data_IF_299247918949
#
_entry.id   IF_299247918949
#
_cell.length_a   1.000
_cell.length_b   1.000
_cell.length_c   1.000
_cell.angle_alpha   90.00
_cell.angle_beta   90.00
_cell.angle_gamma   90.00
#
_symmetry.space_group_name_H-M   'P 1'
#
loop_
_entity.id
_entity.type
_entity.pdbx_description
1 polymer ?
#
# COMPACT_ATOMS: atom_id res chain seq x y z
N UNK A 1 13.25 -0.26 -3.40
CA UNK A 1 12.74 0.56 -2.63
C UNK A 1 12.68 2.05 -4.31
N UNK A 2 11.90 3.10 -3.95
CA UNK A 2 11.89 4.11 -4.97
C UNK A 2 13.25 5.37 -4.39
N UNK A 3 13.77 6.37 -5.20
CA UNK A 3 14.57 7.37 -4.80
C UNK A 3 15.64 7.08 -3.71
N UNK A 4 16.60 6.37 -4.27
CA UNK A 4 17.77 5.89 -3.34
C UNK A 4 18.80 6.95 -3.31
N UNK A 5 18.89 7.42 -4.73
CA UNK A 5 19.41 8.57 -5.38
C UNK A 5 19.67 9.84 -4.53
N UNK A 6 18.64 9.90 -3.38
CA UNK A 6 18.34 11.37 -3.17
C UNK A 6 19.33 10.90 -1.86
N UNK A 7 19.85 10.38 -1.43
CA UNK A 7 20.83 9.93 -0.22
C UNK A 7 21.73 10.08 -0.68
N UNK A 8 23.30 11.23 0.34
CA UNK A 8 24.52 10.83 0.35
C UNK A 8 25.03 9.76 1.22
N UNK A 9 24.48 8.46 0.77
CA UNK A 9 25.08 7.44 1.44
C UNK A 9 26.04 7.20 0.28
N UNK A 10 27.09 6.10 0.96
CA UNK A 10 27.91 4.86 0.06
C UNK A 10 27.17 4.41 -0.73
N UNK A 11 28.03 3.72 -2.05
CA UNK A 11 27.30 2.94 -2.59
C UNK A 11 26.89 1.43 -2.08
N UNK A 12 27.55 1.07 -1.03
CA UNK A 12 27.80 -0.33 -0.37
C UNK A 12 26.17 0.23 0.60
N UNK A 13 25.82 0.93 1.02
CA UNK A 13 24.90 0.63 2.02
C UNK A 13 23.75 1.19 0.81
N UNK A 14 23.77 1.89 0.49
CA UNK A 14 22.40 1.98 -0.84
C UNK A 14 22.15 0.49 -1.43
N UNK A 15 23.27 -0.73 -1.83
CA UNK A 15 23.38 -1.92 -1.88
C UNK A 15 22.39 -2.55 -1.01
N UNK A 16 22.89 -2.72 0.42
CA UNK A 16 22.10 -3.32 1.25
C UNK A 16 21.06 -2.52 1.56
N UNK A 17 20.67 -1.50 1.67
CA UNK A 17 19.02 -0.85 1.70
C UNK A 17 18.07 -1.44 0.19
N UNK A 18 18.76 -1.48 -0.71
CA UNK A 18 17.94 -1.83 -1.64
C UNK A 18 17.92 -3.46 -2.04
N UNK A 19 18.63 -4.05 -1.40
CA UNK A 19 18.24 -5.34 -1.30
C UNK A 19 17.50 -5.67 0.23
N UNK A 20 17.33 -5.40 1.26
CA UNK A 20 16.49 -5.34 2.18
C UNK A 20 15.14 -5.09 1.77
N UNK A 21 15.06 -3.85 1.26
CA UNK A 21 13.57 -3.44 0.21
C UNK A 21 13.12 -4.54 -0.79
N UNK A 22 14.34 -5.02 -1.59
CA UNK A 22 13.56 -5.92 -2.36
C UNK A 22 12.90 -7.68 -1.96
N UNK A 23 13.62 -7.75 -0.64
CA UNK A 23 13.19 -8.96 0.09
C UNK A 23 11.99 -8.70 1.04
N UNK A 24 11.81 -7.49 1.51
CA UNK A 24 10.48 -6.85 2.01
C UNK A 24 9.05 -6.68 0.97
N UNK A 25 9.77 -6.35 -0.30
CA UNK A 25 8.88 -6.45 -1.34
C UNK A 25 8.23 -8.09 -1.67
N UNK A 26 9.03 -9.07 -1.69
CA UNK A 26 9.08 -10.23 -2.49
C UNK A 26 8.30 -10.92 -0.99
N UNK A 27 8.49 -10.71 0.25
CA UNK A 27 8.07 -11.83 1.27
C UNK A 27 7.01 -11.09 2.35
N UNK A 28 6.40 -10.03 2.13
CA UNK A 28 5.51 -9.32 3.21
C UNK A 28 5.03 -8.21 2.10
N UNK A 29 5.25 -8.17 0.64
CA UNK A 29 4.50 -6.56 -0.48
C UNK A 29 5.11 -5.90 0.25
N UNK A 30 5.97 -5.33 1.48
CA UNK A 30 6.06 -4.32 1.02
C UNK A 30 6.88 -3.47 0.76
N UNK A 31 5.94 -1.65 0.60
CA UNK A 31 6.45 -0.71 -0.74
C UNK A 31 7.13 0.18 0.84
N UNK A 32 8.89 0.58 0.02
CA UNK A 32 9.33 1.52 0.81
C UNK A 32 9.62 2.95 -0.05
N UNK A 33 9.49 3.89 0.13
CA UNK A 33 9.77 4.84 -1.16
C UNK A 33 10.10 6.21 0.05
N UNK A 34 11.60 6.46 -0.28
CA UNK A 34 12.00 7.96 0.25
C UNK A 34 11.69 9.12 -0.50
N UNK A 35 10.64 9.79 0.91
CA UNK A 35 9.85 10.78 0.19
C UNK A 35 11.18 12.13 0.34
N UNK A 36 11.60 12.48 0.82
CA UNK A 36 12.63 13.71 0.95
C UNK A 36 13.86 13.38 1.84
N UNK A 37 14.60 14.10 1.57
CA UNK A 37 15.97 14.17 2.00
C UNK A 37 16.28 15.41 2.38
N UNK A 38 16.23 16.34 3.82
CA UNK A 38 16.98 17.75 3.90
C UNK A 38 17.43 17.91 5.15
N UNK A 39 18.76 18.81 5.25
CA UNK A 39 19.21 19.10 6.74
C UNK A 39 19.19 17.97 7.61
N UNK A 40 20.01 16.53 6.77
CA UNK A 40 19.79 15.53 7.61
C UNK A 40 18.65 15.11 8.43
N UNK A 41 17.55 15.24 7.93
CA UNK A 41 15.96 14.60 8.32
C UNK A 41 16.21 13.95 7.12
N UNK A 42 15.69 12.69 7.19
CA UNK A 42 15.32 11.94 6.27
C UNK A 42 13.70 11.36 6.59
N UNK A 43 12.92 11.49 5.40
CA UNK A 43 11.35 11.13 5.57
C UNK A 43 11.29 9.55 4.65
N UNK A 44 10.98 8.67 5.23
CA UNK A 44 10.88 7.70 4.32
C UNK A 44 9.17 7.00 4.79
N UNK A 45 8.70 6.81 3.51
CA UNK A 45 7.26 6.39 3.31
C UNK A 45 7.39 4.67 3.07
N UNK A 46 6.15 3.98 4.42
CA UNK A 46 6.59 2.39 4.28
C UNK A 46 4.54 2.18 4.23
N UNK A 47 4.56 1.25 3.54
CA UNK A 47 3.09 0.92 3.13
C UNK A 47 3.36 -0.78 2.64
N UNK A 48 2.56 -1.37 3.19
CA UNK A 48 2.61 -2.89 2.71
C UNK A 48 1.01 -3.03 1.95
N UNK A 49 1.24 -3.07 0.72
CA UNK A 49 0.16 -3.57 -0.67
C UNK A 49 -0.85 -4.48 -0.80
N UNK A 50 -0.42 -5.52 -0.36
CA UNK A 50 -1.25 -6.62 0.38
C UNK A 50 -1.01 -7.42 1.28
N UNK A 51 -2.25 -7.92 1.92
CA UNK A 51 -1.74 -9.39 3.17
C UNK A 51 -1.03 -10.58 2.48
N UNK A 52 0.13 -10.53 3.38
CA UNK A 52 0.57 -11.44 2.98
C UNK A 52 0.84 -12.37 4.34
N UNK A 53 0.74 -13.92 4.32
CA UNK A 53 -0.08 -15.06 5.13
C UNK A 53 -0.64 -14.76 6.16
N UNK A 54 -1.94 -14.28 5.69
CA UNK A 54 -2.76 -13.66 6.36
C UNK A 54 -2.46 -12.26 7.74
N UNK A 55 -1.37 -11.69 7.24
CA UNK A 55 -0.87 -10.56 7.92
C UNK A 55 -0.88 -9.80 7.74
N UNK A 56 -1.74 -8.30 8.11
CA UNK A 56 -1.69 -7.12 7.63
C UNK A 56 -0.84 -6.55 8.81
N UNK A 57 0.25 -5.79 8.73
CA UNK A 57 0.83 -4.90 9.91
C UNK A 57 -0.04 -3.46 10.19
N UNK A 58 0.18 -3.19 11.72
CA UNK A 58 0.04 -2.15 12.40
C UNK A 58 0.86 -1.08 11.61
N UNK A 59 0.49 0.12 11.65
CA UNK A 59 1.50 1.49 11.33
C UNK A 59 2.66 1.26 12.59
N UNK A 60 2.16 0.85 13.47
CA UNK A 60 3.55 0.33 14.47
C UNK A 60 4.55 -0.44 14.20
N UNK A 61 4.18 -2.09 13.65
CA UNK A 61 4.94 -2.75 13.17
C UNK A 61 5.56 -2.05 12.27
N UNK A 62 4.72 -1.57 10.69
CA UNK A 62 5.29 -0.77 9.66
C UNK A 62 6.75 0.44 10.31
N UNK A 63 6.33 0.69 10.76
CA UNK A 63 7.22 1.91 11.48
C UNK A 63 8.51 1.41 12.22
N UNK A 64 8.51 0.59 12.65
CA UNK A 64 9.72 -0.24 13.74
C UNK A 64 10.61 -1.35 12.61
N UNK A 65 9.84 -2.06 11.34
CA UNK A 65 10.50 -2.64 10.59
C UNK A 65 11.61 -1.53 9.74
N UNK A 66 10.52 -0.69 9.37
CA UNK A 66 11.47 0.41 8.49
C UNK A 66 12.96 0.94 9.29
N UNK A 67 12.58 1.43 10.68
CA UNK A 67 13.84 1.75 11.96
C UNK A 67 14.78 0.66 11.28
N UNK A 68 14.23 -0.44 11.21
CA UNK A 68 15.35 -1.71 11.73
C UNK A 68 16.37 -1.80 10.23
N UNK A 69 15.35 -1.72 9.22
CA UNK A 69 16.35 -1.44 8.18
C UNK A 69 17.07 -0.36 7.85
N UNK A 70 16.92 0.79 7.84
CA UNK A 70 17.94 1.72 7.79
C UNK A 70 18.86 2.22 9.40
N UNK A 71 18.52 1.38 10.41
CA UNK A 71 19.49 1.15 11.85
C UNK A 71 20.83 0.43 11.36
N UNK A 72 21.63 1.27 11.12
CA UNK A 72 23.32 0.96 11.19
C UNK A 72 23.75 1.33 9.42
N UNK A 73 22.62 1.97 8.70
CA UNK A 73 23.02 2.20 7.30
C UNK A 73 22.99 3.80 7.45
N UNK A 74 22.43 4.40 8.24
CA UNK A 74 22.51 6.15 7.97
C UNK A 74 22.94 6.54 9.41
N UNK A 75 23.76 7.52 9.86
CA UNK A 75 24.52 8.15 10.65
C UNK A 75 23.74 8.56 11.53
N UNK A 76 24.36 8.44 13.16
CA UNK A 76 22.90 8.78 14.17
C UNK A 76 22.84 10.25 14.11
N UNK A 77 23.01 11.13 13.13
CA UNK A 77 22.95 12.87 13.53
C UNK A 77 21.63 12.52 12.49
N UNK A 78 21.39 11.70 12.07
CA UNK A 78 19.98 11.77 10.66
C UNK A 78 19.24 11.38 11.86
N UNK A 79 18.12 12.33 11.60
CA UNK A 79 16.37 12.38 12.12
C UNK A 79 15.61 11.52 10.95
N UNK A 80 15.27 9.93 11.25
CA UNK A 80 14.53 9.57 10.19
C UNK A 80 12.92 9.89 10.70
N UNK A 81 12.36 10.22 9.74
CA UNK A 81 10.80 10.17 10.17
C UNK A 81 9.85 9.15 8.96
N UNK A 82 9.54 8.53 10.03
CA UNK A 82 9.00 7.08 8.96
C UNK A 82 7.56 7.42 9.00
N UNK A 83 6.50 7.20 8.02
CA UNK A 83 5.50 7.58 7.61
C UNK A 83 5.05 6.65 7.02
N UNK A 84 4.38 5.70 8.03
CA UNK A 84 3.62 4.51 7.82
C UNK A 84 1.92 4.80 7.01
N UNK A 85 2.13 4.45 5.53
CA UNK A 85 0.57 4.44 4.78
C UNK A 85 -0.14 2.90 5.15
N UNK A 86 -1.34 3.37 5.66
CA UNK A 86 -2.09 2.22 5.32
C UNK A 86 -3.36 2.58 4.48
N UNK A 87 -3.38 3.73 3.80
CA UNK A 87 -4.30 4.18 2.70
C UNK A 87 -3.80 5.21 1.98
N UNK A 88 -3.59 4.95 0.15
CA UNK A 88 -2.90 6.24 -0.39
C UNK A 88 -4.27 6.19 -1.22
N UNK A 89 -4.01 7.53 -1.57
CA UNK A 89 -5.29 8.86 -2.25
C UNK A 89 -5.24 7.89 -3.60
N UNK A 90 -3.47 7.55 -4.06
CA UNK A 90 -2.85 7.49 -5.40
C UNK A 90 -3.48 6.18 -5.58
N UNK A 91 -3.73 5.23 -4.43
CA UNK A 91 -4.55 4.20 -4.82
C UNK A 91 -6.10 3.96 -5.30
N UNK A 92 -6.32 5.03 -4.10
CA UNK A 92 -7.87 4.94 -4.35
C UNK A 92 -7.87 5.55 -6.01
N UNK A 93 -7.63 6.38 -6.66
CA UNK A 93 -7.28 7.15 -7.66
C UNK A 93 -6.86 6.65 -8.57
N UNK A 94 -6.24 5.23 -8.67
CA UNK A 94 -5.79 4.43 -9.77
C UNK A 94 -6.40 3.12 -9.49
N UNK A 95 -7.75 3.16 -9.09
CA UNK A 95 -8.29 1.90 -9.01
C UNK A 95 -9.33 1.80 -9.77
N UNK A 96 -9.06 0.62 -11.10
CA UNK A 96 -9.95 0.29 -12.29
C UNK A 96 -11.30 -1.09 -12.03
N UNK A 97 -11.82 -0.58 -12.70
CA UNK A 97 -13.14 -1.83 -12.58
C UNK A 97 -12.06 -3.29 -12.95
N UNK A 98 -11.26 -3.08 -13.75
CA UNK A 98 -10.59 -4.91 -14.04
C UNK A 98 -10.00 -4.51 -12.28
N UNK A 99 -9.14 -4.43 -11.55
CA UNK A 99 -8.90 -3.93 -10.49
C UNK A 99 -9.88 -4.86 -9.63
N UNK A 100 -11.18 -4.59 -9.47
CA UNK A 100 -12.02 -4.36 -9.16
C UNK A 100 -12.38 -5.89 -9.02
N UNK A 101 -12.41 -6.50 -9.98
CA UNK A 101 -12.79 -7.93 -10.72
C UNK A 101 -11.85 -8.63 -10.16
N UNK A 102 -10.59 -8.44 -10.79
CA UNK A 102 -9.61 -9.12 -9.87
C UNK A 102 -9.85 -9.60 -8.63
N UNK A 103 -9.93 -8.34 -7.64
CA UNK A 103 -10.11 -8.73 -6.31
C UNK A 103 -11.25 -9.48 -5.96
N UNK A 104 -12.61 -9.09 -6.52
CA UNK A 104 -13.55 -9.78 -6.43
C UNK A 104 -13.70 -11.56 -6.25
N UNK A 105 -12.39 -11.98 -7.40
CA UNK A 105 -12.41 -13.28 -8.28
C UNK A 105 -11.57 -13.56 -6.77
N UNK A 106 -9.89 -13.21 -6.72
CA UNK A 106 -9.21 -13.38 -5.57
C UNK A 106 -10.27 -13.70 -3.81
N UNK A 107 -11.26 -12.88 -3.87
CA UNK A 107 -11.44 -12.92 -2.53
C UNK A 107 -12.83 -13.78 -2.36
N UNK A 108 -13.24 -14.71 -3.85
CA UNK A 108 -14.60 -15.20 -3.50
C UNK A 108 -15.77 -14.24 -4.11
N UNK A 109 -15.99 -12.73 -4.16
CA UNK A 109 -16.95 -12.06 -3.73
C UNK A 109 -17.66 -11.88 -5.06
N UNK A 110 -18.92 -12.23 -4.80
CA UNK A 110 -20.19 -11.82 -5.78
C UNK A 110 -20.73 -10.24 -5.39
N UNK A 111 -21.52 -9.81 -6.38
CA UNK A 111 -21.72 -8.52 -6.76
C UNK A 111 -22.99 -8.02 -5.97
N UNK A 112 -23.72 -9.19 -5.15
CA UNK A 112 -24.15 -9.16 -4.44
C UNK A 112 -24.06 -9.09 -2.69
N UNK A 113 -22.62 -9.35 -2.87
CA UNK A 113 -21.62 -8.54 -1.42
C UNK A 113 -21.24 -7.34 -1.50
N UNK A 114 -21.38 -7.11 -2.63
CA UNK A 114 -20.55 -5.54 -2.87
C UNK A 114 -21.79 -4.30 -2.64
N UNK A 115 -22.95 -4.67 -3.21
CA UNK A 115 -23.91 -4.27 -3.17
C UNK A 115 -24.76 -4.24 -1.43
N UNK A 116 -24.62 -5.20 -0.83
CA UNK A 116 -24.65 -5.27 0.72
C UNK A 116 -24.06 -4.40 1.46
N UNK A 117 -22.56 -4.42 1.13
CA UNK A 117 -21.73 -3.71 2.07
C UNK A 117 -21.29 -2.33 1.50
N UNK A 118 -20.78 -2.22 0.39
CA UNK A 118 -20.88 -0.61 -0.15
C UNK A 118 -22.47 0.14 -0.39
N UNK A 119 -23.32 -0.25 -0.03
CA UNK A 119 -24.68 0.42 -0.62
C UNK A 119 -24.96 0.49 -1.93
N UNK A 120 -24.30 0.33 -2.75
CA UNK A 120 -24.26 0.05 -4.26
C UNK A 120 -25.24 -0.59 -4.77
N UNK A 121 -26.33 0.11 -5.54
CA UNK A 121 -27.53 -0.80 -6.07
C UNK A 121 -26.97 -1.57 -7.42
N UNK A 122 -27.29 -2.56 -7.15
CA UNK A 122 -27.38 -3.95 -8.15
C UNK A 122 -27.56 -3.30 -9.61
N UNK A 123 -27.91 -2.51 -9.85
CA UNK A 123 -28.18 -1.74 -11.51
C UNK A 123 -27.31 -1.49 -11.49
N UNK A 124 -26.60 0.01 -10.53
CA UNK A 124 -25.65 0.28 -11.21
C UNK A 124 -23.91 0.08 -11.04
N UNK A 125 -23.85 -1.33 -10.53
CA UNK A 125 -22.80 -2.77 -10.07
C UNK A 125 -22.63 -3.19 -11.67
N UNK A 126 -23.89 -3.24 -12.12
CA UNK A 126 -23.63 -4.40 -13.15
C UNK A 126 -23.55 -3.48 -14.28
N UNK A 127 -23.94 -1.83 -14.61
CA UNK A 127 -23.71 -0.76 -15.86
C UNK A 127 -21.79 -0.49 -15.49
N UNK A 128 -21.35 -0.36 -14.13
CA UNK A 128 -20.13 -0.61 -13.64
C UNK A 128 -19.22 -1.38 -14.03
N UNK A 129 -19.69 -2.65 -14.33
CA UNK A 129 -18.89 -3.65 -14.74
C UNK A 129 -19.09 -4.29 -16.09
N UNK A 130 -20.27 -3.60 -16.74
CA UNK A 130 -20.34 -3.76 -17.93
C UNK A 130 -19.58 -2.75 -19.33
N UNK A 131 -19.46 -1.62 -18.27
CA UNK A 131 -18.61 -0.50 -18.90
C UNK A 131 -19.39 0.62 -19.38
N UNK A 132 -20.69 0.44 -19.06
CA UNK A 132 -21.84 1.62 -19.45
C UNK A 132 -21.58 3.00 -18.46
N UNK A 133 -21.06 2.81 -17.44
CA UNK A 133 -20.78 4.18 -16.59
C UNK A 133 -19.19 3.42 -16.11
N UNK A 134 -18.73 5.03 -15.46
CA UNK A 134 -17.27 5.53 -15.16
C UNK A 134 -17.18 4.82 -13.68
N UNK A 135 -16.45 5.08 -13.16
CA UNK A 135 -16.09 4.58 -11.59
C UNK A 135 -16.02 6.18 -11.15
N UNK A 136 -16.86 6.98 -10.50
CA UNK A 136 -17.07 7.57 -9.18
C UNK A 136 -15.54 7.80 -8.54
N UNK A 137 -15.38 8.69 -8.34
CA UNK A 137 -14.45 9.05 -6.64
C UNK A 137 -15.04 8.29 -5.77
N UNK A 138 -16.40 8.35 -5.66
CA UNK A 138 -17.25 8.05 -4.05
C UNK A 138 -17.25 5.87 -4.81
N UNK A 139 -17.41 5.86 -5.84
CA UNK A 139 -17.48 4.51 -6.14
C UNK A 139 -15.98 3.84 -5.72
N UNK A 140 -14.79 4.28 -5.93
CA UNK A 140 -13.68 3.90 -6.24
C UNK A 140 -13.22 4.14 -4.50
N UNK A 141 -13.66 5.04 -3.51
CA UNK A 141 -13.49 4.85 -2.30
C UNK A 141 -13.97 3.89 -1.65
N UNK A 142 -15.27 3.76 -1.83
CA UNK A 142 -16.10 2.67 -1.36
C UNK A 142 -15.35 0.72 -1.59
N UNK A 143 -15.09 0.70 -3.12
CA UNK A 143 -14.66 -0.39 -3.37
C UNK A 143 -12.98 -0.55 -2.69
N UNK A 144 -12.68 0.74 -2.59
CA UNK A 144 -10.85 0.59 -1.74
C UNK A 144 -11.31 -0.11 -0.73
N UNK A 145 -12.50 0.50 0.21
CA UNK A 145 -12.43 0.63 1.44
C UNK A 145 -12.91 -0.60 1.47
N UNK A 146 -13.91 -1.26 1.00
CA UNK A 146 -14.60 -2.28 1.43
C UNK A 146 -13.64 -3.43 0.75
N UNK A 147 -12.22 -3.45 0.11
CA UNK A 147 -11.84 -4.87 -0.07
C UNK A 147 -10.96 -4.38 0.85
N UNK A 148 -10.30 -3.39 1.49
CA UNK A 148 -9.24 -3.54 2.45
C UNK A 148 -10.30 -4.09 3.86
N UNK A 149 -10.92 -3.43 4.28
CA UNK A 149 -11.71 -4.33 5.36
C UNK A 149 -12.32 -5.70 5.15
N UNK A 150 -12.53 -6.35 4.46
CA UNK A 150 -12.38 -7.66 3.80
C UNK A 150 -11.50 -8.58 3.82
N UNK A 151 -10.36 -8.12 3.32
CA UNK A 151 -9.03 -8.33 3.77
C UNK A 151 -8.67 -8.56 4.92
N UNK A 152 -9.10 -7.46 5.80
CA UNK A 152 -8.73 -7.40 7.60
C UNK A 152 -9.76 -8.42 8.30
N UNK A 153 -10.49 -8.58 7.90
CA UNK A 153 -12.01 -8.90 8.72
C UNK A 153 -11.74 -10.38 9.12
N UNK A 154 -11.32 -11.10 7.75
CA UNK A 154 -11.25 -12.51 7.52
C UNK A 154 -12.54 -13.37 7.63
N UNK A 155 -13.86 -13.24 7.08
CA UNK A 155 -14.41 -13.85 7.35
C UNK A 155 -14.45 -15.08 6.08
#
# INVERSE_FOLDING_TARGET
MKNLELLPLSDESKKRLAEFAKQYRRMAHIVVEIVSYSDNRLIVRIEQKDMVNNILLSKKELMERAREMFKGEIPDDWKLTVSAVNFDRKDIDNLTIESIKSKMERLGLRSKHLSNYTGIDKCTLSSLFAGDKELTKWHKVAFYYFFKFYEVARF
#
